data_IF_359142534480
#
_entry.id   IF_359142534480
#
_cell.length_a   1.000
_cell.length_b   1.000
_cell.length_c   1.000
_cell.angle_alpha   90.00
_cell.angle_beta   90.00
_cell.angle_gamma   90.00
#
_symmetry.space_group_name_H-M   'P 1'
#
loop_
_entity.id
_entity.type
_entity.pdbx_description
1 polymer ?
#
# COMPACT_ATOMS: atom_id res chain seq x y z
N UNK A 1 45.64 35.84 22.66
CA UNK A 1 47.02 35.04 22.87
C UNK A 1 46.57 34.72 21.38
N UNK A 2 46.80 35.46 20.64
CA UNK A 2 47.30 35.26 19.50
C UNK A 2 48.32 34.19 18.48
N UNK A 3 47.66 33.63 17.83
CA UNK A 3 48.96 32.78 17.04
C UNK A 3 48.70 33.06 15.55
N UNK A 4 49.64 33.48 14.95
CA UNK A 4 49.67 33.48 13.26
C UNK A 4 51.11 32.51 13.27
N UNK A 5 50.90 32.45 11.94
CA UNK A 5 52.07 31.18 11.35
C UNK A 5 51.25 31.14 9.28
N UNK A 6 52.10 32.30 8.88
CA UNK A 6 52.65 31.92 7.32
C UNK A 6 53.04 31.11 6.97
N UNK A 7 53.46 30.50 5.92
CA UNK A 7 53.11 31.46 4.23
C UNK A 7 52.85 30.38 3.25
N UNK A 8 52.54 30.95 1.75
CA UNK A 8 52.85 30.74 0.65
C UNK A 8 52.01 30.78 -0.60
N UNK A 9 52.45 31.53 -1.35
CA UNK A 9 51.58 32.31 -2.25
C UNK A 9 51.02 31.38 -3.65
N UNK A 10 49.64 31.31 -3.48
CA UNK A 10 48.37 31.85 -4.97
C UNK A 10 47.21 31.56 -4.31
N UNK A 11 46.48 32.30 -3.85
CA UNK A 11 45.27 31.51 -3.48
C UNK A 11 44.86 33.17 -3.30
N UNK A 12 44.40 33.57 -4.02
CA UNK A 12 42.83 34.74 -3.66
C UNK A 12 41.49 33.82 -2.43
N UNK A 13 42.53 33.97 -1.48
CA UNK A 13 41.85 33.86 -0.06
C UNK A 13 41.23 34.79 -0.16
N UNK A 14 39.60 34.76 -0.57
CA UNK A 14 38.67 35.71 -0.39
C UNK A 14 38.22 35.73 1.71
N UNK A 15 39.17 36.43 2.42
CA UNK A 15 38.76 36.44 4.02
C UNK A 15 37.42 37.20 3.67
N UNK A 16 36.01 36.36 3.49
CA UNK A 16 34.95 36.93 3.89
C UNK A 16 35.18 37.38 5.67
N UNK A 17 35.31 38.49 5.67
CA UNK A 17 34.69 38.99 6.86
C UNK A 17 33.17 39.26 7.00
N UNK A 18 32.75 38.22 7.73
CA UNK A 18 31.42 38.15 7.73
C UNK A 18 31.08 39.32 8.96
N UNK A 19 30.20 40.47 8.72
CA UNK A 19 30.00 41.29 9.52
C UNK A 19 29.35 40.89 10.82
N UNK A 20 29.50 41.78 12.27
CA UNK A 20 28.53 40.84 13.89
C UNK A 20 27.01 41.11 12.81
N UNK A 21 26.59 41.12 12.27
CA UNK A 21 25.10 41.01 11.57
C UNK A 21 24.79 39.84 10.71
N UNK A 22 25.86 39.54 9.98
CA UNK A 22 25.76 38.38 9.01
C UNK A 22 26.29 36.93 9.91
N UNK A 23 26.81 37.34 11.14
CA UNK A 23 27.47 36.19 11.79
C UNK A 23 26.01 36.16 12.78
N UNK A 24 25.31 36.77 13.28
CA UNK A 24 24.05 36.60 14.20
C UNK A 24 23.19 35.97 13.10
N UNK A 25 22.85 36.68 11.86
CA UNK A 25 21.99 36.19 10.84
C UNK A 25 21.92 34.77 10.63
N UNK A 26 23.30 34.23 10.31
CA UNK A 26 23.99 32.72 10.24
C UNK A 26 23.50 32.23 11.11
N UNK A 27 24.22 32.53 12.78
CA UNK A 27 23.63 31.27 13.65
C UNK A 27 22.30 31.47 13.49
N UNK A 28 20.77 32.22 13.82
CA UNK A 28 20.16 32.23 13.47
C UNK A 28 19.49 31.56 12.75
N UNK A 29 19.91 31.45 11.22
CA UNK A 29 19.49 30.30 9.89
C UNK A 29 19.96 28.53 10.59
N UNK A 30 21.21 29.02 10.93
CA UNK A 30 21.61 27.50 11.70
C UNK A 30 20.29 26.73 12.52
N UNK A 31 20.21 27.52 13.70
CA UNK A 31 18.96 27.51 14.79
C UNK A 31 17.97 26.84 14.30
N UNK A 32 17.43 27.98 12.82
CA UNK A 32 16.12 27.35 12.26
C UNK A 32 16.15 26.08 11.68
N UNK A 33 17.13 25.65 10.63
CA UNK A 33 17.17 24.53 10.12
C UNK A 33 17.52 23.48 10.93
N UNK A 34 18.17 23.73 12.29
CA UNK A 34 18.23 22.48 13.51
C UNK A 34 16.75 22.14 14.18
N UNK A 35 15.98 23.18 14.12
CA UNK A 35 14.52 23.27 14.67
C UNK A 35 13.88 22.60 14.02
N UNK A 36 13.74 22.68 12.07
CA UNK A 36 13.45 22.58 11.09
C UNK A 36 13.44 20.92 11.30
N UNK A 37 14.80 20.27 11.33
CA UNK A 37 15.03 19.17 11.23
C UNK A 37 14.86 18.00 12.70
N UNK A 38 14.36 18.92 13.82
CA UNK A 38 13.77 18.06 15.18
C UNK A 38 12.68 17.85 14.43
N UNK A 39 11.58 18.73 13.76
CA UNK A 39 10.63 18.84 13.92
C UNK A 39 10.05 17.57 12.72
N UNK A 40 10.78 17.60 11.52
CA UNK A 40 10.54 16.50 10.16
C UNK A 40 11.10 15.35 11.33
N UNK A 41 12.18 15.35 11.75
CA UNK A 41 12.50 13.60 12.34
C UNK A 41 11.17 13.29 13.62
N UNK A 42 10.48 14.56 14.62
CA UNK A 42 9.02 13.97 14.95
C UNK A 42 8.00 13.19 14.33
N UNK A 43 7.80 14.91 12.94
CA UNK A 43 6.98 13.60 12.00
C UNK A 43 6.98 12.58 11.21
N UNK A 44 8.24 12.39 10.97
CA UNK A 44 8.60 11.40 10.18
C UNK A 44 8.55 9.79 11.50
N UNK A 45 8.94 10.05 12.67
CA UNK A 45 8.41 9.40 14.27
C UNK A 45 7.48 8.83 14.51
N UNK A 46 6.31 10.11 14.61
CA UNK A 46 5.04 9.88 14.66
C UNK A 46 4.47 9.05 13.32
N UNK A 47 4.56 8.60 12.19
CA UNK A 47 4.14 7.53 10.77
C UNK A 47 4.49 6.25 11.88
N UNK A 48 5.13 6.20 12.38
CA UNK A 48 5.84 4.51 13.01
C UNK A 48 4.54 4.11 14.30
N UNK A 49 4.44 5.27 14.99
CA UNK A 49 3.19 5.19 15.66
C UNK A 49 2.20 5.14 15.50
N UNK A 50 1.33 5.80 14.51
CA UNK A 50 0.27 5.19 13.92
C UNK A 50 -0.07 3.63 13.14
N UNK A 51 1.76 3.71 12.60
CA UNK A 51 1.73 1.93 11.91
C UNK A 51 1.43 1.33 13.62
N UNK A 52 1.92 1.11 14.57
CA UNK A 52 2.21 0.45 15.15
C UNK A 52 0.77 0.58 16.10
N UNK A 53 -0.26 1.53 16.17
CA UNK A 53 -1.28 1.58 17.00
C UNK A 53 -2.49 1.19 15.71
N UNK A 54 -2.28 1.26 14.50
CA UNK A 54 -2.85 0.80 13.55
C UNK A 54 -2.60 -1.09 14.10
N UNK A 55 -1.58 -1.82 14.01
CA UNK A 55 -1.33 -3.01 14.05
C UNK A 55 -1.79 -3.22 15.49
N UNK A 56 -1.40 -2.73 16.40
CA UNK A 56 -2.62 -3.30 17.77
C UNK A 56 -3.95 -3.58 17.47
N UNK A 57 -4.16 -2.49 17.00
CA UNK A 57 -6.09 -2.56 16.73
C UNK A 57 -6.41 -3.66 15.74
N UNK A 58 -5.46 -3.95 14.32
CA UNK A 58 -6.00 -5.31 14.04
C UNK A 58 -5.76 -6.17 14.83
N UNK A 59 -4.63 -6.61 15.89
CA UNK A 59 -4.50 -7.76 16.96
C UNK A 59 -5.64 -8.14 17.58
N UNK A 60 -6.28 -7.03 18.15
CA UNK A 60 -7.32 -6.77 18.81
C UNK A 60 -8.59 -7.03 18.15
N UNK A 61 -8.84 -6.41 17.21
CA UNK A 61 -9.82 -6.94 15.86
C UNK A 61 -9.70 -8.70 15.80
N UNK A 62 -8.52 -9.24 15.51
CA UNK A 62 -8.38 -10.99 15.82
C UNK A 62 -8.90 -11.43 16.93
N UNK A 63 -8.30 -10.83 18.05
CA UNK A 63 -8.70 -11.82 19.26
C UNK A 63 -10.37 -11.42 19.77
N UNK A 64 -10.56 -10.52 19.25
CA UNK A 64 -12.18 -10.18 19.40
C UNK A 64 -12.96 -11.27 18.45
N UNK A 65 -12.50 -11.60 17.21
CA UNK A 65 -13.11 -12.26 16.10
C UNK A 65 -12.80 -14.12 16.68
N UNK A 66 -11.75 -14.38 17.22
CA UNK A 66 -11.27 -15.66 17.23
C UNK A 66 -11.79 -16.30 18.74
N UNK A 67 -11.77 -15.19 19.09
CA UNK A 67 -11.86 -15.49 20.86
C UNK A 67 -13.08 -14.80 21.88
N UNK A 68 -13.10 -13.80 21.15
CA UNK A 68 -14.23 -12.89 22.44
C UNK A 68 -15.60 -13.38 22.63
N UNK A 69 -16.13 -14.58 21.76
CA UNK A 69 -17.43 -15.41 22.90
C UNK A 69 -16.53 -16.56 24.04
N UNK A 70 -15.48 -16.43 24.37
CA UNK A 70 -15.29 -17.16 25.64
C UNK A 70 -14.85 -16.29 26.52
N UNK A 71 -14.64 -15.06 26.21
CA UNK A 71 -14.76 -13.67 27.22
C UNK A 71 -15.68 -13.12 27.53
N UNK A 72 -16.76 -12.97 26.53
CA UNK A 72 -17.87 -12.41 27.29
C UNK A 72 -18.78 -13.25 28.05
N UNK A 73 -18.83 -14.59 27.75
CA UNK A 73 -19.09 -15.51 29.06
C UNK A 73 -18.72 -14.79 30.57
N UNK A 74 -18.05 -13.91 30.56
CA UNK A 74 -17.46 -13.46 32.02
C UNK A 74 -18.46 -11.86 31.98
N UNK A 75 -18.39 -11.24 31.08
CA UNK A 75 -19.20 -9.54 31.47
C UNK A 75 -20.58 -9.89 30.23
N UNK A 76 -21.45 -9.27 30.86
CA UNK A 76 -22.87 -9.23 30.60
C UNK A 76 -22.64 -7.86 29.21
N UNK A 77 -21.84 -7.79 29.05
CA UNK A 77 -21.55 -6.74 28.35
C UNK A 77 -22.23 -7.06 26.95
N UNK A 78 -23.05 -6.74 26.28
CA UNK A 78 -23.86 -7.15 24.77
C UNK A 78 -24.72 -7.86 24.82
N UNK A 79 -25.80 -7.88 25.02
CA UNK A 79 -27.21 -7.96 24.73
C UNK A 79 -27.80 -7.63 23.22
N UNK A 80 -26.51 -7.23 22.13
CA UNK A 80 -26.52 -6.77 20.97
C UNK A 80 -26.56 -7.78 19.66
N UNK A 81 -26.72 -8.74 20.33
CA UNK A 81 -26.86 -9.77 19.32
C UNK A 81 -28.11 -10.68 19.47
N UNK A 82 -28.84 -11.18 18.93
CA UNK A 82 -30.17 -11.66 18.75
C UNK A 82 -30.33 -13.16 19.12
N UNK A 83 -30.99 -14.00 18.83
CA UNK A 83 -31.70 -15.02 19.01
C UNK A 83 -30.12 -15.84 18.77
N UNK A 84 -29.75 -15.76 17.71
CA UNK A 84 -28.32 -16.41 17.00
C UNK A 84 -27.16 -16.07 17.35
N UNK A 85 -26.70 -16.02 18.31
CA UNK A 85 -25.71 -15.68 19.12
C UNK A 85 -24.56 -16.15 19.00
N UNK A 86 -24.34 -17.02 17.91
CA UNK A 86 -23.25 -17.03 17.86
C UNK A 86 -22.26 -16.66 16.58
N UNK A 87 -23.13 -16.46 15.14
CA UNK A 87 -22.08 -15.93 14.16
C UNK A 87 -22.04 -14.07 14.12
N UNK A 88 -23.00 -13.36 15.31
CA UNK A 88 -22.65 -12.56 15.52
C UNK A 88 -21.95 -11.85 16.19
N UNK A 89 -20.74 -12.32 17.23
CA UNK A 89 -19.48 -12.20 17.76
C UNK A 89 -18.82 -12.27 16.80
N UNK A 90 -18.52 -12.82 15.63
CA UNK A 90 -17.36 -13.14 15.00
C UNK A 90 -17.12 -11.47 13.89
N UNK A 91 -18.18 -11.72 12.94
CA UNK A 91 -18.14 -10.30 12.24
C UNK A 91 -18.82 -9.34 12.92
N UNK A 92 -19.55 -9.36 13.35
CA UNK A 92 -20.04 -8.08 14.36
C UNK A 92 -18.48 -7.41 15.28
N UNK A 93 -17.80 -7.75 16.02
CA UNK A 93 -16.56 -7.73 16.61
C UNK A 93 -15.29 -7.29 15.73
N UNK A 94 -15.44 -7.91 14.79
CA UNK A 94 -14.40 -7.14 14.05
C UNK A 94 -15.23 -5.71 13.08
N UNK A 95 -16.31 -6.13 12.81
CA UNK A 95 -16.55 -4.38 12.46
C UNK A 95 -16.58 -3.36 13.28
N UNK A 96 -16.91 -3.79 14.26
CA UNK A 96 -16.43 -2.43 15.25
C UNK A 96 -15.88 -1.97 15.84
N UNK A 97 -14.87 -2.99 15.80
CA UNK A 97 -13.42 -2.76 15.94
C UNK A 97 -12.79 -2.14 14.77
N UNK A 98 -13.43 -2.22 13.52
CA UNK A 98 -12.66 -1.70 12.54
C UNK A 98 -13.46 -0.01 12.44
N UNK A 99 -14.91 0.18 12.74
CA UNK A 99 -15.53 1.32 12.85
C UNK A 99 -15.37 2.43 13.72
N UNK A 100 -14.10 1.54 14.79
CA UNK A 100 -13.83 2.64 15.91
C UNK A 100 -12.36 3.33 15.41
N UNK A 101 -11.63 2.37 14.55
CA UNK A 101 -10.71 2.40 13.75
C UNK A 101 -10.38 3.46 12.87
N UNK A 102 -11.98 3.27 12.10
CA UNK A 102 -12.08 4.23 10.88
C UNK A 102 -12.57 5.57 11.27
N UNK A 103 -13.15 5.86 12.41
CA UNK A 103 -13.68 7.18 13.20
C UNK A 103 -12.28 7.80 13.63
N UNK A 104 -11.16 7.13 14.37
CA UNK A 104 -10.40 7.83 14.89
C UNK A 104 -9.54 8.17 13.76
N UNK A 105 -8.84 7.09 12.31
CA UNK A 105 -8.31 8.14 11.48
C UNK A 105 -8.82 8.95 10.42
N UNK A 106 -10.08 8.41 10.25
CA UNK A 106 -11.03 9.89 9.62
C UNK A 106 -10.92 11.25 10.59
N UNK A 107 -11.03 11.46 11.73
CA UNK A 107 -10.73 12.53 13.00
C UNK A 107 -9.44 13.25 12.60
N UNK A 108 -8.50 12.34 12.66
CA UNK A 108 -7.08 12.88 12.13
C UNK A 108 -6.77 13.03 11.05
N UNK A 109 -7.83 12.65 9.63
CA UNK A 109 -7.71 13.11 8.17
C UNK A 109 -8.44 14.28 8.43
N UNK A 110 -9.43 14.89 8.98
CA UNK A 110 -10.11 16.31 8.81
C UNK A 110 -9.34 17.34 9.73
N UNK A 111 -9.07 16.70 10.44
CA UNK A 111 -8.06 17.44 11.51
C UNK A 111 -6.76 18.15 10.99
N UNK A 112 -6.00 17.31 10.25
CA UNK A 112 -4.42 17.56 9.63
C UNK A 112 -5.08 18.04 7.67
N UNK A 113 -5.88 17.57 7.28
CA UNK A 113 -6.10 18.13 5.88
C UNK A 113 -5.76 19.37 5.60
N UNK A 114 -4.87 19.60 4.54
CA UNK A 114 -4.73 20.81 4.03
C UNK A 114 -3.46 21.45 4.46
N UNK A 115 -2.22 20.47 5.60
CA UNK A 115 -1.57 20.48 5.95
C UNK A 115 -0.35 20.76 4.67
N UNK A 116 0.89 21.60 4.68
CA UNK A 116 1.53 21.81 3.85
C UNK A 116 2.90 22.31 4.64
N UNK A 117 3.11 22.72 5.68
CA UNK A 117 4.11 23.34 6.39
C UNK A 117 4.09 22.91 7.84
N UNK A 118 5.45 22.59 8.40
CA UNK A 118 6.14 22.09 9.50
C UNK A 118 5.63 23.11 10.84
N UNK A 119 5.54 24.16 10.61
CA UNK A 119 5.51 25.40 11.53
C UNK A 119 3.93 25.64 12.10
N UNK A 120 3.18 24.71 10.94
CA UNK A 120 2.09 25.09 11.40
C UNK A 120 0.95 23.94 12.79
N UNK A 121 0.31 24.75 13.15
CA UNK A 121 -0.26 23.85 14.41
C UNK A 121 -0.78 22.41 14.70
N UNK A 122 -1.30 22.43 12.61
CA UNK A 122 -1.67 21.26 12.38
C UNK A 122 -0.69 19.55 12.80
N UNK A 123 0.46 20.47 11.79
CA UNK A 123 1.55 19.52 12.59
C UNK A 123 1.97 19.30 13.67
N UNK A 124 2.13 20.02 15.11
CA UNK A 124 1.99 19.79 16.41
C UNK A 124 0.68 18.98 17.01
N UNK A 125 -0.08 18.51 16.01
CA UNK A 125 -1.23 18.49 16.61
C UNK A 125 -0.65 16.73 16.10
N UNK A 126 -0.78 16.87 14.71
CA UNK A 126 -0.17 15.44 13.86
C UNK A 126 0.90 14.95 14.60
N UNK A 127 1.91 15.26 15.05
CA UNK A 127 3.36 14.35 15.80
C UNK A 127 3.55 14.58 17.43
N UNK A 128 2.58 15.25 17.94
CA UNK A 128 2.71 15.59 19.08
C UNK A 128 1.01 14.88 19.86
N UNK A 129 1.08 15.59 21.50
CA UNK A 129 -0.59 15.20 22.26
C UNK A 129 -0.87 13.75 21.87
N UNK A 130 -0.01 12.45 21.91
CA UNK A 130 -0.22 11.51 22.06
C UNK A 130 -0.95 10.84 23.15
N UNK A 131 -0.98 11.47 24.04
CA UNK A 131 -2.02 10.85 25.52
C UNK A 131 -3.82 11.25 24.74
N UNK A 132 -3.38 12.54 24.39
CA UNK A 132 -5.26 12.87 23.98
C UNK A 132 -5.59 12.07 22.87
N UNK A 133 -4.68 12.04 21.65
CA UNK A 133 -5.26 10.50 20.69
C UNK A 133 -5.52 9.36 21.43
N UNK A 134 -4.53 8.73 22.27
CA UNK A 134 -4.94 7.43 22.94
C UNK A 134 -6.01 7.75 23.39
N UNK A 135 -6.72 8.28 24.31
CA UNK A 135 -8.01 8.77 24.66
C UNK A 135 -9.07 8.78 23.75
N UNK A 136 -8.74 9.74 22.74
CA UNK A 136 -9.47 9.37 21.65
C UNK A 136 -10.02 8.15 20.99
N UNK A 137 -8.69 7.71 20.68
CA UNK A 137 -9.00 5.96 19.94
C UNK A 137 -9.90 5.00 20.90
N UNK A 138 -9.51 5.28 22.20
CA UNK A 138 -10.25 4.40 23.05
C UNK A 138 -10.95 4.86 23.00
N UNK A 139 -12.07 5.85 23.07
CA UNK A 139 -13.34 6.49 23.20
C UNK A 139 -14.00 5.81 21.69
N UNK A 140 -13.41 6.12 20.86
CA UNK A 140 -14.30 5.58 19.61
C UNK A 140 -13.74 3.97 19.53
N UNK A 141 -13.05 3.22 19.65
CA UNK A 141 -13.10 1.80 19.78
C UNK A 141 -14.02 1.37 21.12
N UNK A 142 -14.68 2.02 22.09
CA UNK A 142 -15.47 1.63 22.90
C UNK A 142 -16.95 2.18 22.44
N UNK A 143 -17.04 3.54 21.85
CA UNK A 143 -18.60 4.05 20.96
C UNK A 143 -18.97 2.83 20.02
N UNK A 144 -17.90 2.28 19.33
CA UNK A 144 -18.93 1.70 18.41
C UNK A 144 -18.79 0.42 18.75
N UNK A 145 -19.16 -0.17 20.31
CA UNK A 145 -19.80 -1.08 20.57
C UNK A 145 -21.36 -0.79 21.18
N UNK A 146 -21.42 0.29 21.43
CA UNK A 146 -22.77 1.11 22.07
C UNK A 146 -23.78 1.16 20.73
N UNK A 147 -22.93 0.94 19.45
CA UNK A 147 -23.99 1.23 17.92
C UNK A 147 -24.68 0.11 17.86
N UNK A 148 -26.17 -0.02 17.37
CA UNK A 148 -26.76 -0.65 16.93
C UNK A 148 -26.58 -1.59 15.79
N UNK A 149 -26.93 -2.89 15.85
CA UNK A 149 -26.29 -4.17 14.86
C UNK A 149 -26.50 -3.66 13.19
N UNK A 150 -28.14 -2.90 13.17
CA UNK A 150 -28.31 -2.47 12.01
C UNK A 150 -26.97 -1.54 11.15
N UNK A 151 -26.99 -0.55 12.07
CA UNK A 151 -25.73 0.71 11.72
C UNK A 151 -24.41 0.07 11.78
N UNK A 152 -24.14 -0.89 12.28
CA UNK A 152 -23.05 -1.66 11.74
C UNK A 152 -23.16 -2.55 10.77
N UNK A 153 -23.82 -3.10 10.10
CA UNK A 153 -23.95 -3.83 9.49
C UNK A 153 -24.33 -2.78 7.83
N UNK A 154 -24.77 -2.05 7.97
CA UNK A 154 -24.60 -0.34 7.29
C UNK A 154 -23.11 -0.13 6.97
N UNK A 155 -22.35 -0.08 8.10
CA UNK A 155 -21.09 -0.02 8.14
C UNK A 155 -20.04 -0.62 7.07
N UNK A 156 -20.63 -2.27 7.37
CA UNK A 156 -19.74 -3.36 6.70
C UNK A 156 -20.20 -3.05 5.50
N UNK A 157 -21.52 -2.87 4.50
CA UNK A 157 -21.68 -2.33 2.95
C UNK A 157 -21.08 -1.00 3.26
N UNK A 158 -20.62 -0.18 3.43
CA UNK A 158 -20.13 1.08 3.33
C UNK A 158 -18.42 0.87 3.39
N UNK A 159 -17.57 0.07 4.24
CA UNK A 159 -17.05 -0.65 4.37
C UNK A 159 -16.23 -1.74 3.08
N UNK A 160 -17.26 -2.12 2.40
CA UNK A 160 -17.09 -3.17 1.33
C UNK A 160 -16.48 -2.40 0.37
N UNK A 161 -16.77 -0.83 0.18
CA UNK A 161 -16.74 0.22 -0.83
C UNK A 161 -15.38 0.58 -0.57
N UNK A 162 -15.52 1.09 0.31
CA UNK A 162 -14.13 1.60 1.18
C UNK A 162 -12.47 0.86 1.05
N UNK A 163 -12.80 -0.63 0.92
CA UNK A 163 -11.89 -1.58 0.68
C UNK A 163 -11.91 -1.57 -0.51
N UNK A 164 -12.56 -1.18 -1.42
CA UNK A 164 -12.30 -1.38 -2.99
C UNK A 164 -11.38 -0.48 -3.60
N UNK A 165 -11.86 0.80 -2.84
CA UNK A 165 -11.23 2.20 -3.45
C UNK A 165 -9.79 2.04 -2.43
N UNK A 166 -9.44 1.42 -1.18
CA UNK A 166 -7.68 1.22 -0.42
C UNK A 166 -6.97 -0.11 -1.90
N UNK A 167 -7.95 -0.75 -2.34
CA UNK A 167 -7.38 -1.79 -2.94
C UNK A 167 -6.37 -1.31 -4.40
N UNK A 168 -7.51 -0.17 -5.18
CA UNK A 168 -7.20 0.95 -6.09
C UNK A 168 -6.45 1.30 -5.90
N UNK A 169 -6.24 2.32 -4.64
CA UNK A 169 -4.93 3.14 -3.92
C UNK A 169 -3.92 2.46 -4.01
N UNK A 170 -3.56 1.42 -3.17
CA UNK A 170 -2.85 0.55 -3.03
C UNK A 170 -2.10 0.03 -4.03
N UNK A 171 -2.79 -0.50 -5.33
CA UNK A 171 -2.44 -0.91 -6.43
C UNK A 171 -1.55 -0.24 -7.46
N UNK A 172 -2.06 1.36 -7.22
CA UNK A 172 -1.37 2.17 -8.06
C UNK A 172 0.42 2.44 -7.24
N UNK A 173 -0.25 2.29 -5.90
CA UNK A 173 1.63 2.54 -5.20
C UNK A 173 2.43 1.19 -5.48
N UNK A 174 1.77 0.04 -5.20
CA UNK A 174 2.59 -1.08 -5.68
C UNK A 174 3.42 -0.94 -7.31
N UNK A 175 2.88 -0.27 -8.44
CA UNK A 175 2.46 -0.40 -9.67
C UNK A 175 4.12 0.81 -9.63
N UNK A 176 3.72 1.71 -9.23
CA UNK A 176 5.23 2.84 -9.00
C UNK A 176 6.41 2.65 -8.08
N UNK A 177 6.20 1.69 -6.62
CA UNK A 177 6.88 0.62 -6.30
C UNK A 177 8.18 0.13 -7.04
N UNK A 178 6.90 -0.85 -8.24
CA UNK A 178 8.01 -1.52 -9.62
C UNK A 178 8.66 -0.96 -9.94
N UNK A 179 8.14 0.72 -10.42
CA UNK A 179 9.02 1.48 -11.65
C UNK A 179 10.15 1.78 -10.67
N UNK A 180 9.82 2.05 -9.50
CA UNK A 180 11.15 2.80 -8.80
C UNK A 180 11.92 1.50 -8.24
N UNK A 181 11.62 0.49 -8.55
CA UNK A 181 12.73 -0.78 -8.12
C UNK A 181 13.11 -1.29 -9.45
N UNK A 182 12.48 -1.12 -10.89
CA UNK A 182 13.01 -0.94 -11.91
C UNK A 182 14.36 -0.28 -12.01
N UNK A 183 13.74 1.11 -11.94
CA UNK A 183 14.99 1.74 -12.52
C UNK A 183 16.07 2.25 -11.37
N UNK A 184 15.54 1.25 -9.95
CA UNK A 184 17.12 1.10 -9.08
C UNK A 184 17.96 -0.18 -9.61
N UNK A 185 17.54 -1.08 -10.46
CA UNK A 185 18.50 -2.05 -10.65
C UNK A 185 18.73 -1.77 -11.86
N UNK A 186 18.03 -1.00 -12.85
CA UNK A 186 18.23 -0.48 -14.17
C UNK A 186 18.91 1.11 -13.93
N UNK A 187 19.37 1.03 -13.59
CA UNK A 187 20.42 3.09 -13.71
C UNK A 187 20.57 3.36 -15.06
N UNK A 188 20.72 4.19 -15.79
CA UNK A 188 21.14 4.57 -17.28
C UNK A 188 22.39 3.86 -17.68
N UNK A 189 21.91 3.55 -18.83
CA UNK A 189 22.64 3.21 -20.04
C UNK A 189 24.80 3.32 -19.46
N UNK A 190 24.47 3.66 -19.10
CA UNK A 190 26.42 4.71 -18.68
C UNK A 190 27.15 2.75 -18.81
N UNK A 191 26.74 1.77 -17.56
CA UNK A 191 27.27 0.93 -17.23
C UNK A 191 26.95 -0.18 -18.27
N UNK A 192 27.55 -0.47 -19.34
CA UNK A 192 27.22 -1.95 -19.78
C UNK A 192 27.27 -3.55 -18.91
N UNK A 193 27.60 -3.35 -17.42
CA UNK A 193 27.47 -4.16 -16.39
C UNK A 193 26.08 -4.12 -15.90
N UNK A 194 25.10 -3.13 -15.98
CA UNK A 194 24.09 -2.43 -15.64
C UNK A 194 22.82 -3.73 -16.59
N UNK A 195 23.02 -3.06 -17.76
CA UNK A 195 22.13 -3.85 -18.65
C UNK A 195 22.29 -5.40 -18.46
N UNK A 196 22.91 -6.30 -18.43
CA UNK A 196 23.26 -7.70 -18.23
C UNK A 196 22.90 -7.88 -16.86
N UNK A 197 22.76 -7.48 -16.31
CA UNK A 197 22.11 -7.60 -14.42
C UNK A 197 20.61 -7.70 -14.71
N UNK A 198 19.78 -6.51 -15.28
CA UNK A 198 18.53 -6.80 -15.26
C UNK A 198 17.97 -7.42 -16.21
N UNK A 199 18.53 -7.91 -17.47
CA UNK A 199 18.29 -9.46 -18.26
C UNK A 199 18.13 -10.54 -17.42
N UNK A 200 19.20 -10.54 -16.85
CA UNK A 200 19.29 -11.78 -15.82
C UNK A 200 18.17 -12.17 -14.84
N UNK A 201 17.98 -10.40 -14.13
CA UNK A 201 16.67 -10.62 -13.29
C UNK A 201 15.30 -10.84 -13.99
N UNK A 202 15.27 -9.75 -15.02
CA UNK A 202 13.34 -9.93 -16.02
C UNK A 202 13.28 -11.69 -16.47
N UNK A 203 15.16 -12.56 -16.63
CA UNK A 203 14.36 -13.84 -17.12
C UNK A 203 14.53 -14.74 -15.65
N UNK A 204 14.93 -14.20 -14.75
CA UNK A 204 14.55 -14.82 -13.36
C UNK A 204 12.85 -14.98 -13.05
N UNK A 205 12.40 -13.09 -13.15
CA UNK A 205 10.76 -13.14 -12.73
C UNK A 205 10.05 -13.63 -13.96
N UNK A 206 10.35 -13.89 -14.87
CA UNK A 206 9.82 -14.84 -15.99
C UNK A 206 9.48 -16.02 -15.94
N UNK A 207 10.61 -16.78 -15.25
CA UNK A 207 11.03 -18.50 -15.19
C UNK A 207 9.87 -18.35 -13.88
N UNK A 208 10.14 -17.76 -12.68
CA UNK A 208 9.21 -17.67 -11.91
C UNK A 208 7.84 -17.85 -11.84
N UNK A 209 7.14 -16.59 -12.79
CA UNK A 209 5.84 -16.60 -13.31
C UNK A 209 5.45 -17.53 -13.98
N UNK A 210 6.11 -18.29 -14.90
CA UNK A 210 5.61 -19.16 -15.88
C UNK A 210 5.51 -20.90 -14.72
N UNK A 211 7.03 -21.24 -14.06
CA UNK A 211 6.80 -22.06 -12.39
C UNK A 211 5.55 -22.32 -12.40
N UNK A 212 4.87 -20.87 -11.89
CA UNK A 212 3.48 -20.40 -11.19
C UNK A 212 2.66 -21.10 -11.78
N UNK A 213 2.83 -20.26 -13.29
CA UNK A 213 1.69 -20.68 -14.14
C UNK A 213 1.00 -22.20 -14.22
N UNK A 214 2.45 -23.42 -14.45
CA UNK A 214 2.67 -24.87 -13.95
C UNK A 214 1.83 -25.14 -13.15
N UNK A 215 2.40 -24.63 -11.44
CA UNK A 215 1.87 -25.03 -10.41
C UNK A 215 0.59 -24.76 -10.40
N UNK A 216 0.07 -23.71 -10.41
CA UNK A 216 -1.25 -24.05 -10.32
C UNK A 216 -2.39 -24.72 -11.36
N UNK A 217 -2.20 -24.96 -12.46
CA UNK A 217 -2.59 -26.29 -13.25
C UNK A 217 -2.55 -27.27 -12.87
N UNK A 218 -1.45 -27.75 -12.02
CA UNK A 218 -1.19 -29.08 -11.84
C UNK A 218 -2.07 -28.99 -9.81
N UNK A 219 -2.23 -28.42 -9.44
CA UNK A 219 -2.85 -28.10 -7.98
C UNK A 219 -4.06 -27.80 -8.16
N UNK A 220 -4.55 -26.38 -9.10
CA UNK A 220 -5.86 -26.28 -8.79
C UNK A 220 -6.84 -26.54 -9.77
N UNK A 221 -6.18 -27.23 -11.30
CA UNK A 221 -7.20 -27.66 -12.50
C UNK A 221 -6.62 -28.80 -13.00
N UNK A 222 -6.03 -29.77 -12.29
CA UNK A 222 -5.63 -31.20 -13.10
C UNK A 222 -6.73 -31.87 -13.62
N UNK A 223 -8.20 -31.13 -13.33
CA UNK A 223 -9.43 -32.42 -13.92
C UNK A 223 -10.31 -30.88 -14.43
N UNK A 224 -10.57 -31.66 -16.24
CA UNK A 224 -11.82 -30.89 -16.62
C UNK A 224 -13.02 -30.34 -16.06
N UNK A 225 -13.24 -30.65 -15.02
CA UNK A 225 -14.43 -30.11 -14.13
C UNK A 225 -14.38 -28.85 -13.65
N UNK A 226 -12.92 -28.31 -13.42
CA UNK A 226 -12.73 -27.11 -12.67
C UNK A 226 -12.39 -26.38 -13.75
N UNK A 227 -13.30 -26.08 -14.26
CA UNK A 227 -14.08 -24.92 -15.39
C UNK A 227 -13.61 -23.46 -14.94
N UNK A 228 -13.98 -23.23 -13.83
CA UNK A 228 -13.26 -21.90 -13.39
C UNK A 228 -12.49 -21.44 -13.16
N UNK A 229 -11.21 -22.47 -12.13
CA UNK A 229 -10.18 -22.52 -12.43
C UNK A 229 -9.27 -22.59 -13.32
N UNK A 230 -9.22 -23.27 -14.18
CA UNK A 230 -9.02 -23.11 -16.14
C UNK A 230 -9.23 -21.82 -16.49
N UNK A 231 -10.26 -21.08 -16.32
CA UNK A 231 -10.36 -19.72 -16.85
C UNK A 231 -9.63 -18.88 -16.19
N UNK A 232 -9.50 -18.92 -14.84
CA UNK A 232 -8.77 -17.73 -14.09
C UNK A 232 -6.65 -17.83 -14.38
N UNK A 233 -6.90 -19.11 -14.40
CA UNK A 233 -5.11 -19.17 -14.64
C UNK A 233 -4.59 -19.04 -16.11
N UNK A 234 -5.80 -19.41 -17.48
CA UNK A 234 -5.27 -19.08 -18.93
C UNK A 234 -5.71 -17.84 -18.87
N UNK A 235 -6.67 -17.22 -18.11
CA UNK A 235 -6.49 -15.38 -18.55
C UNK A 235 -5.48 -14.49 -17.85
N UNK A 236 -5.02 -15.20 -17.03
CA UNK A 236 -3.72 -14.81 -16.19
C UNK A 236 -2.45 -14.82 -16.99
N UNK A 237 -2.28 -16.06 -17.84
CA UNK A 237 -1.30 -16.31 -18.63
C UNK A 237 -1.42 -15.30 -20.04
N UNK A 238 -2.93 -15.40 -20.49
CA UNK A 238 -2.85 -14.01 -21.53
C UNK A 238 -2.38 -12.90 -21.03
N UNK A 239 -3.06 -12.65 -19.90
CA UNK A 239 -2.56 -10.91 -19.34
C UNK A 239 -0.68 -10.98 -19.28
N UNK A 240 -0.34 -11.95 -18.66
CA UNK A 240 1.22 -11.87 -18.84
C UNK A 240 2.03 -11.61 -20.55
N UNK A 241 1.08 -12.70 -21.61
CA UNK A 241 1.70 -12.43 -22.88
C UNK A 241 1.45 -11.27 -23.49
N UNK A 242 0.44 -10.15 -22.89
CA UNK A 242 0.34 -8.91 -23.65
C UNK A 242 0.96 -8.30 -22.81
N UNK A 243 1.46 -8.38 -21.49
CA UNK A 243 1.88 -7.27 -21.06
C UNK A 243 3.68 -7.19 -21.61
N UNK A 244 4.35 -8.59 -21.85
CA UNK A 244 5.63 -8.93 -22.54
C UNK A 244 5.08 -8.45 -23.98
N UNK A 245 4.27 -8.56 -24.51
CA UNK A 245 4.13 -7.99 -26.30
C UNK A 245 4.42 -6.76 -26.09
N UNK A 246 3.37 -5.89 -25.24
CA UNK A 246 3.45 -4.36 -25.43
C UNK A 246 4.80 -3.90 -24.68
N UNK A 247 5.33 -4.65 -23.44
CA UNK A 247 6.37 -3.84 -23.25
C UNK A 247 7.92 -4.12 -24.11
N UNK A 248 8.08 -4.81 -25.08
CA UNK A 248 8.38 -5.32 -25.97
C UNK A 248 8.27 -4.70 -26.79
N UNK A 249 7.10 -3.64 -27.61
CA UNK A 249 6.78 -2.78 -28.42
C UNK A 249 7.25 -1.67 -29.18
N UNK A 250 8.56 -1.68 -30.04
CA UNK A 250 8.68 -0.23 -30.16
C UNK A 250 8.83 1.10 -29.93
N UNK A 251 7.51 1.46 -29.28
CA UNK A 251 7.33 2.52 -29.33
C UNK A 251 7.22 2.81 -27.53
N UNK A 252 7.16 1.63 -26.96
CA UNK A 252 6.87 1.99 -25.54
C UNK A 252 8.44 1.72 -25.02
N UNK A 253 9.23 0.31 -25.20
CA UNK A 253 10.54 0.21 -24.62
C UNK A 253 10.92 0.46 -23.55
N UNK A 254 10.14 0.10 -22.26
CA UNK A 254 10.20 0.66 -20.99
C UNK A 254 11.28 -0.90 -20.32
N UNK A 255 12.19 -1.57 -21.08
CA UNK A 255 12.69 -2.81 -20.70
C UNK A 255 11.56 -4.02 -20.28
N UNK A 256 12.15 -4.85 -20.26
CA UNK A 256 11.65 -6.41 -19.90
C UNK A 256 11.42 -6.24 -18.27
N UNK A 257 11.96 -5.91 -17.44
CA UNK A 257 12.34 -6.47 -15.76
C UNK A 257 11.16 -5.52 -14.93
N UNK A 258 10.82 -4.61 -16.03
CA UNK A 258 9.13 -3.70 -15.16
C UNK A 258 8.01 -4.82 -15.33
N UNK A 259 8.44 -5.91 -16.42
CA UNK A 259 6.88 -6.11 -17.26
C UNK A 259 7.53 -7.67 -16.14
N UNK A 260 8.76 -8.27 -16.14
CA UNK A 260 8.55 -9.69 -15.65
C UNK A 260 8.24 -9.27 -13.84
N UNK A 261 8.11 -8.11 -13.34
CA UNK A 261 8.14 -8.06 -12.25
C UNK A 261 6.58 -8.35 -11.60
N UNK A 262 6.23 -6.95 -12.81
CA UNK A 262 4.17 -7.09 -13.05
C UNK A 262 3.91 -8.76 -13.44
N UNK A 263 4.49 -9.77 -13.79
CA UNK A 263 3.98 -10.75 -14.47
C UNK A 263 4.18 -11.98 -12.99
N UNK A 264 5.13 -11.39 -12.15
CA UNK A 264 5.12 -12.45 -10.90
C UNK A 264 4.06 -11.58 -9.51
N UNK A 265 3.81 -10.23 -9.93
CA UNK A 265 2.63 -10.06 -9.01
C UNK A 265 1.40 -10.73 -9.70
N UNK A 266 0.94 -10.14 -10.69
CA UNK A 266 -0.20 -10.82 -11.55
C UNK A 266 -0.79 -12.15 -11.04
N UNK A 267 0.54 -13.29 -11.12
CA UNK A 267 1.00 -14.46 -10.83
C UNK A 267 0.43 -14.65 -9.44
N UNK A 268 0.85 -14.18 -8.79
CA UNK A 268 0.91 -14.08 -7.49
C UNK A 268 -0.32 -13.69 -6.60
N UNK A 269 -1.33 -12.74 -7.10
CA UNK A 269 -2.45 -12.07 -6.91
C UNK A 269 -3.52 -13.07 -7.53
N UNK A 270 -3.46 -14.04 -8.41
CA UNK A 270 -3.94 -15.26 -8.56
C UNK A 270 -3.79 -16.46 -8.25
N UNK A 271 -2.46 -16.86 -7.81
CA UNK A 271 -2.25 -17.88 -6.66
C UNK A 271 -3.13 -17.66 -5.65
N UNK A 272 -2.99 -16.16 -5.04
CA UNK A 272 -3.88 -15.90 -3.62
C UNK A 272 -5.34 -15.89 -3.71
N UNK A 273 -5.84 -16.23 -5.04
CA UNK A 273 -7.39 -15.84 -5.17
C UNK A 273 -7.85 -17.34 -5.38
N UNK A 274 -7.11 -18.34 -6.15
CA UNK A 274 -7.05 -19.63 -6.04
C UNK A 274 -7.35 -20.31 -4.53
N UNK A 275 -6.06 -19.95 -3.54
CA UNK A 275 -6.13 -20.46 -2.08
C UNK A 275 -7.05 -19.63 -1.12
N UNK A 276 -7.88 -19.08 -1.80
CA UNK A 276 -9.17 -18.57 -1.08
C UNK A 276 -10.23 -19.14 -1.35
N UNK A 277 -10.53 -20.47 -2.37
CA UNK A 277 -11.61 -20.94 -2.80
C UNK A 277 -11.59 -21.71 -1.85
N UNK A 278 -13.11 -21.74 -1.47
CA UNK A 278 -13.84 -22.42 -0.30
C UNK A 278 -13.38 -24.08 -0.17
N UNK A 279 -12.67 -24.73 0.84
CA UNK A 279 -11.89 -26.02 1.38
C UNK A 279 -13.26 -26.78 0.64
N UNK A 280 -14.38 -26.84 0.74
CA UNK A 280 -15.32 -27.91 -0.07
C UNK A 280 -15.41 -28.30 -1.36
N UNK A 281 -14.91 -27.20 -2.32
CA UNK A 281 -14.88 -27.41 -3.63
C UNK A 281 -14.32 -28.48 -4.23
N UNK A 282 -14.48 -29.14 -5.36
CA UNK A 282 -14.00 -30.25 -5.70
C UNK A 282 -12.37 -29.95 -6.00
N UNK A 283 -11.90 -28.44 -6.61
CA UNK A 283 -10.96 -28.15 -7.03
C UNK A 283 -9.86 -27.77 -6.13
N UNK A 284 -10.29 -27.15 -4.88
CA UNK A 284 -9.50 -26.88 -4.23
C UNK A 284 -8.46 -28.06 -3.22
N UNK A 285 -7.13 -27.95 -3.51
CA UNK A 285 -5.97 -28.64 -2.90
C UNK A 285 -6.83 -29.67 -1.22
N UNK A 286 -7.51 -30.47 -1.14
CA UNK A 286 -8.49 -30.40 0.13
C UNK A 286 -6.93 -30.40 1.55
N UNK A 287 -6.81 -29.36 2.07
CA UNK A 287 -6.51 -29.33 3.63
C UNK A 287 -7.36 -30.14 4.50
N UNK A 288 -6.97 -31.17 4.45
CA UNK A 288 -7.71 -32.62 5.48
C UNK A 288 -7.46 -32.24 6.76
N UNK A 289 -6.81 -31.05 7.46
CA UNK A 289 -6.44 -30.60 8.45
C UNK A 289 -7.05 -30.41 9.96
N UNK A 290 -7.84 -31.93 10.51
CA UNK A 290 -8.47 -31.39 11.77
C UNK A 290 -7.86 -30.62 12.53
N UNK A 291 -6.39 -30.59 12.75
CA UNK A 291 -5.77 -30.08 13.86
C UNK A 291 -5.14 -28.64 12.53
N UNK A 292 -5.39 -27.35 13.39
CA UNK A 292 -4.41 -25.96 12.85
C UNK A 292 -2.88 -26.44 13.55
N UNK A 293 -2.10 -26.32 11.57
CA UNK A 293 -1.02 -26.42 11.84
C UNK A 293 -0.27 -24.93 12.40
N UNK A 294 0.71 -24.91 12.63
CA UNK A 294 1.71 -24.29 13.02
C UNK A 294 2.05 -22.95 11.74
N UNK A 295 2.08 -23.77 10.60
CA UNK A 295 1.86 -22.78 9.17
C UNK A 295 0.64 -22.27 9.01
N UNK A 296 -0.65 -22.63 9.49
CA UNK A 296 -1.34 -21.97 9.56
C UNK A 296 -1.39 -20.92 10.18
N UNK A 297 -1.07 -20.78 11.57
CA UNK A 297 -0.94 -19.58 12.40
C UNK A 297 0.22 -18.02 12.03
N UNK A 298 1.47 -19.15 11.42
CA UNK A 298 2.31 -18.16 10.81
C UNK A 298 1.59 -17.51 9.17
N UNK A 299 1.25 -18.55 8.75
CA UNK A 299 0.44 -17.79 7.22
C UNK A 299 -0.74 -16.57 8.24
N UNK A 300 -1.14 -17.03 9.13
CA UNK A 300 -1.87 -15.87 9.26
C UNK A 300 -1.25 -14.43 9.77
N UNK A 301 -0.28 -14.96 10.69
CA UNK A 301 0.12 -13.50 11.10
C UNK A 301 0.91 -12.67 10.29
N UNK A 302 1.81 -13.48 8.96
CA UNK A 302 1.69 -12.60 7.47
C UNK A 302 0.89 -12.12 7.11
N UNK A 303 -0.58 -12.77 6.68
CA UNK A 303 -1.66 -12.03 6.29
C UNK A 303 -1.78 -10.84 7.27
N UNK A 304 -1.75 -10.23 8.25
CA UNK A 304 -2.01 -8.88 9.58
C UNK A 304 -0.79 -8.37 9.00
N UNK A 305 0.26 -8.74 9.06
CA UNK A 305 1.45 -7.98 8.79
C UNK A 305 1.75 -7.59 7.45
N UNK A 306 0.91 -7.91 6.49
CA UNK A 306 0.69 -8.02 5.11
C UNK A 306 -0.13 -6.59 4.69
N UNK A 307 -1.43 -6.85 5.37
CA UNK A 307 -2.19 -5.67 6.11
C UNK A 307 -1.60 -4.25 6.49
N UNK A 308 -0.51 -4.30 7.08
CA UNK A 308 -0.34 -3.22 8.10
C UNK A 308 0.29 -2.62 6.67
N UNK A 309 1.26 -3.49 6.34
CA UNK A 309 2.69 -3.46 5.27
C UNK A 309 1.77 -2.66 4.67
N UNK A 310 1.32 -2.99 3.96
CA UNK A 310 0.09 -2.17 2.10
C UNK A 310 -0.54 -1.11 2.65
N UNK A 311 -1.05 -1.10 4.36
CA UNK A 311 -1.66 0.58 4.84
C UNK A 311 -0.28 1.72 4.66
N UNK A 312 0.48 0.73 5.36
CA UNK A 312 1.97 2.26 5.79
C UNK A 312 2.24 2.29 4.72
N UNK A 313 2.56 1.65 3.82
CA UNK A 313 3.49 2.20 2.15
C UNK A 313 2.62 2.84 1.24
N UNK A 314 1.34 2.50 1.14
CA UNK A 314 0.30 3.11 0.57
C UNK A 314 0.34 4.53 1.22
N UNK A 315 0.32 4.94 2.07
CA UNK A 315 0.36 6.01 3.35
C UNK A 315 1.57 6.83 3.02
N UNK A 316 2.39 6.63 3.02
CA UNK A 316 3.78 7.04 2.48
C UNK A 316 3.88 7.59 1.06
N UNK A 317 3.28 6.86 0.17
CA UNK A 317 3.77 6.99 -1.43
C UNK A 317 2.80 8.26 -1.97
N UNK A 318 2.45 9.37 -0.92
CA UNK A 318 1.37 10.86 -0.86
C UNK A 318 2.03 11.26 -2.05
N UNK A 319 3.96 11.63 -2.54
CA UNK A 319 3.62 11.68 -3.75
C UNK A 319 3.54 11.42 -4.96
N UNK A 320 3.16 10.32 -4.95
CA UNK A 320 2.65 9.46 -6.32
C UNK A 320 1.17 10.46 -6.55
N UNK A 321 0.63 10.81 -6.25
CA UNK A 321 -0.89 11.51 -5.59
C UNK A 321 -0.91 12.48 -5.82
N UNK A 322 0.15 13.43 -5.45
CA UNK A 322 0.09 14.77 -5.90
C UNK A 322 0.03 15.37 -7.89
N UNK A 323 -0.97 15.56 -7.49
CA UNK A 323 -1.30 16.38 -9.29
C UNK A 323 -0.30 17.69 -9.32
N UNK A 324 0.97 18.10 -8.18
CA UNK A 324 1.64 19.15 -8.79
C UNK A 324 2.70 18.21 -8.55
N UNK A 325 3.92 18.24 -8.67
CA UNK A 325 5.24 18.04 -9.21
C UNK A 325 5.81 18.72 -8.29
N UNK A 326 5.99 19.02 -7.32
CA UNK A 326 7.47 20.35 -6.66
C UNK A 326 8.37 20.21 -7.01
N UNK A 327 8.40 21.51 -7.94
CA UNK A 327 9.58 21.57 -8.67
C UNK A 327 10.89 22.47 -7.61
N UNK A 328 10.08 22.92 -6.21
CA UNK A 328 10.67 23.62 -5.35
C UNK A 328 10.02 23.30 -3.69
N UNK A 329 10.89 22.18 -3.22
CA UNK A 329 10.34 21.77 -1.93
C UNK A 329 11.16 22.72 -1.26
N UNK A 330 10.51 23.30 -0.51
CA UNK A 330 11.64 24.39 0.37
C UNK A 330 11.68 23.54 2.18
N UNK A 331 12.56 23.78 2.59
CA UNK A 331 13.01 23.10 3.84
C UNK A 331 12.09 23.52 5.35
N UNK A 332 11.29 23.72 4.98
CA UNK A 332 9.99 24.00 5.87
C UNK A 332 8.84 23.13 5.93
N UNK A 333 8.84 22.33 4.23
CA UNK A 333 8.08 21.79 3.83
C UNK A 333 7.68 20.08 5.02
N UNK A 334 6.36 19.58 4.71
CA UNK A 334 6.39 18.59 5.46
C UNK A 334 6.73 17.65 4.69
N UNK A 335 7.27 16.18 5.29
CA UNK A 335 8.28 15.17 4.75
C UNK A 335 7.20 14.23 3.75
N UNK A 336 5.48 14.82 3.71
CA UNK A 336 4.42 14.05 3.63
C UNK A 336 3.05 14.48 3.46
N UNK A 337 2.50 14.07 2.72
CA UNK A 337 0.60 14.85 2.72
C UNK A 337 0.22 14.08 4.29
N UNK A 338 0.08 14.90 5.30
CA UNK A 338 -0.65 14.17 6.37
C UNK A 338 -2.40 13.63 6.22
N UNK A 339 -2.61 14.58 5.28
CA UNK A 339 -4.13 13.89 5.30
C UNK A 339 -4.07 12.83 4.49
N UNK A 340 -3.50 12.77 3.51
CA UNK A 340 -3.74 11.61 2.85
C UNK A 340 -2.89 10.19 3.56
N UNK A 341 -1.84 10.43 4.39
CA UNK A 341 -1.76 9.17 5.37
C UNK A 341 -2.50 8.88 5.87
N UNK A 342 -3.36 9.95 6.69
CA UNK A 342 -5.05 9.46 7.46
C UNK A 342 -5.85 8.91 7.06
N UNK A 343 -6.17 9.03 5.64
CA UNK A 343 -7.41 8.93 4.86
C UNK A 343 -6.64 7.21 4.26
N UNK A 344 -5.59 6.82 3.98
CA UNK A 344 -5.35 6.01 3.99
C UNK A 344 -4.88 4.70 4.83
N UNK A 345 -4.74 5.31 6.19
CA UNK A 345 -5.08 4.07 7.58
C UNK A 345 -6.75 4.32 7.97
N UNK A 346 -7.69 4.94 7.61
CA UNK A 346 -9.16 5.11 7.66
C UNK A 346 -10.07 3.89 6.55
N UNK A 347 -9.30 3.84 5.35
CA UNK A 347 -9.34 3.12 4.69
C UNK A 347 -8.83 1.46 4.43
N UNK A 348 -7.87 1.68 5.45
CA UNK A 348 -6.97 0.41 5.47
C UNK A 348 -7.57 -0.01 6.72
N UNK A 349 -8.48 0.51 7.42
CA UNK A 349 -9.48 0.13 8.32
C UNK A 349 -10.58 -0.34 7.99
N UNK A 350 -11.15 -0.47 6.88
CA UNK A 350 -12.16 -0.78 6.30
C UNK A 350 -11.73 -2.35 5.45
N UNK A 351 -10.46 -2.06 4.80
CA UNK A 351 -10.21 -2.91 4.08
C UNK A 351 -9.69 -4.40 5.03
N UNK A 352 -8.96 -4.08 6.61
CA UNK A 352 -8.77 -5.07 6.98
C UNK A 352 -9.80 -5.91 7.24
N UNK A 353 -11.53 -4.99 7.60
CA UNK A 353 -12.25 -5.53 8.16
C UNK A 353 -12.95 -6.52 7.29
N UNK A 354 -12.97 -6.02 5.83
CA UNK A 354 -13.76 -6.81 4.52
C UNK A 354 -12.74 -8.21 4.58
N UNK A 355 -11.44 -8.07 5.05
CA UNK A 355 -10.61 -9.63 5.14
C UNK A 355 -10.41 -10.63 6.31
N UNK A 356 -11.00 -9.44 7.55
CA UNK A 356 -11.23 -11.01 8.32
C UNK A 356 -12.04 -11.28 8.32
N UNK A 357 -13.63 -10.70 7.98
CA UNK A 357 -14.84 -11.80 7.38
C UNK A 357 -14.99 -11.86 6.05
N UNK A 358 -14.14 -12.13 5.34
CA UNK A 358 -13.48 -12.66 3.99
C UNK A 358 -14.97 -12.29 3.04
N UNK A 359 -14.81 -10.98 3.26
CA UNK A 359 -15.72 -10.08 2.10
C UNK A 359 -17.39 -9.95 2.18
N UNK A 360 -18.03 -11.15 3.29
CA UNK A 360 -19.29 -11.58 3.29
C UNK A 360 -19.60 -11.17 4.44
N UNK A 361 -20.82 -10.55 4.75
CA UNK A 361 -21.15 -9.98 6.24
C UNK A 361 -21.93 -11.07 6.56
N UNK A 362 -22.33 -12.06 6.00
CA UNK A 362 -24.23 -13.02 6.02
C UNK A 362 -22.82 -14.46 6.28
N UNK A 363 -21.62 -14.68 6.38
CA UNK A 363 -20.98 -16.08 6.76
C UNK A 363 -20.26 -15.91 8.08
N UNK A 364 -20.30 -17.37 8.83
CA UNK A 364 -19.36 -17.73 9.82
C UNK A 364 -18.13 -17.71 9.37
N UNK A 365 -16.84 -17.05 10.09
CA UNK A 365 -15.92 -16.88 10.08
C UNK A 365 -15.12 -18.16 10.40
N UNK A 366 -13.93 -18.77 9.41
CA UNK A 366 -13.14 -19.75 10.48
C UNK A 366 -11.80 -18.97 11.09
N UNK A 367 -11.80 -19.85 12.25
CA UNK A 367 -10.52 -19.30 13.28
C UNK A 367 -9.05 -19.68 12.64
N UNK A 368 -8.05 -18.39 12.56
CA UNK A 368 -6.91 -18.69 11.89
C UNK A 368 -6.98 -18.50 10.20
N UNK A 369 -8.23 -17.97 9.62
CA UNK A 369 -8.42 -17.43 8.83
C UNK A 369 -8.45 -16.06 8.16
N UNK A 370 -7.93 -15.55 7.21
CA UNK A 370 -8.54 -14.51 6.74
C UNK A 370 -8.72 -14.91 5.16
N UNK A 371 -9.84 -13.74 4.67
CA UNK A 371 -10.41 -13.85 2.75
C UNK A 371 -10.27 -15.14 2.27
N UNK A 372 -11.20 -16.10 3.40
CA UNK A 372 -11.66 -17.64 2.51
C UNK A 372 -13.26 -17.61 2.05
N UNK A 373 -13.39 -17.71 0.92
CA UNK A 373 -14.48 -17.66 0.34
C UNK A 373 -14.63 -17.41 -1.11
N UNK A 374 -15.88 -17.49 -1.96
CA UNK A 374 -16.02 -16.56 -3.21
C UNK A 374 -16.22 -15.35 -3.68
N UNK A 375 -16.76 -14.96 -2.44
CA UNK A 375 -16.36 -13.65 -2.20
C UNK A 375 -14.84 -12.75 -2.56
N UNK A 376 -14.07 -13.41 -1.39
CA UNK A 376 -12.50 -13.09 -1.46
C UNK A 376 -12.14 -13.65 -2.94
N UNK A 377 -12.38 -14.58 -3.28
CA UNK A 377 -11.52 -14.82 -4.74
C UNK A 377 -12.06 -13.71 -5.65
N UNK A 378 -13.09 -13.82 -5.96
CA UNK A 378 -13.82 -12.93 -6.96
C UNK A 378 -13.25 -11.58 -6.61
N UNK A 379 -12.94 -10.80 -5.28
CA UNK A 379 -11.88 -9.60 -5.07
C UNK A 379 -10.98 -9.97 -5.28
N UNK A 380 -9.95 -10.60 -5.38
CA UNK A 380 -8.54 -10.62 -5.52
C UNK A 380 -8.83 -10.86 -7.10
N UNK A 381 -9.42 -11.61 -7.76
CA UNK A 381 -9.14 -11.70 -9.13
C UNK A 381 -9.50 -10.39 -10.17
N UNK A 382 -10.69 -9.49 -9.46
CA UNK A 382 -10.79 -8.59 -10.31
C UNK A 382 -9.64 -7.76 -10.07
N UNK A 383 -8.99 -7.22 -8.85
CA UNK A 383 -8.22 -6.86 -8.41
C UNK A 383 -6.53 -6.79 -9.25
N UNK A 384 -6.57 -7.83 -9.58
CA UNK A 384 -5.45 -8.78 -10.71
C UNK A 384 -5.76 -8.00 -12.01
N UNK A 385 -7.21 -8.10 -12.13
CA UNK A 385 -7.61 -7.36 -13.64
C UNK A 385 -7.17 -5.58 -13.44
N UNK A 386 -7.50 -4.91 -12.87
CA UNK A 386 -7.03 -3.99 -12.92
C UNK A 386 -5.71 -3.53 -12.55
N UNK A 387 -4.79 -4.45 -11.87
CA UNK A 387 -3.37 -4.30 -11.92
C UNK A 387 -2.74 -4.39 -13.31
N UNK A 388 -3.43 -5.37 -13.94
CA UNK A 388 -3.00 -5.77 -15.47
C UNK A 388 -3.19 -3.89 -16.34
N UNK A 389 -4.25 -3.81 -15.85
CA UNK A 389 -4.85 -2.58 -16.53
C UNK A 389 -4.20 -1.35 -16.15
N UNK A 390 -4.01 -1.40 -15.11
CA UNK A 390 -3.46 0.39 -14.60
C UNK A 390 -2.29 0.17 -15.68
N UNK A 391 -1.17 -1.19 -14.76
CA UNK A 391 -0.18 -1.39 -15.79
C UNK A 391 0.21 -1.10 -17.14
N UNK A 392 -0.83 -1.53 -18.05
CA UNK A 392 -0.62 -1.23 -19.26
C UNK A 392 -1.46 -0.18 -19.73
N UNK A 393 -1.83 0.34 -19.41
CA UNK A 393 -2.44 1.76 -19.66
C UNK A 393 -1.30 2.96 -18.90
N UNK A 394 -0.25 2.35 -17.64
CA UNK A 394 0.64 3.49 -17.67
C UNK A 394 2.22 3.06 -18.65
N UNK A 395 1.66 2.24 -19.57
CA UNK A 395 3.19 1.61 -20.34
C UNK A 395 2.35 2.41 -21.85
N UNK A 396 1.15 2.36 -21.78
CA UNK A 396 0.55 2.92 -23.37
C UNK A 396 0.46 4.62 -23.21
N UNK A 397 -0.03 5.08 -22.32
CA UNK A 397 -0.34 7.24 -21.69
C UNK A 397 0.98 8.07 -22.35
N UNK A 398 1.79 7.70 -22.57
CA UNK A 398 2.88 7.82 -22.70
C UNK A 398 2.88 8.29 -24.48
N UNK A 399 2.35 6.69 -24.88
CA UNK A 399 2.62 7.08 -26.72
C UNK A 399 1.01 8.06 -27.05
N UNK A 400 0.03 7.56 -26.42
CA UNK A 400 -1.35 8.05 -26.46
C UNK A 400 -1.45 9.90 -26.59
N UNK A 401 -0.37 10.56 -25.75
CA UNK A 401 -0.26 11.50 -25.46
C UNK A 401 0.72 12.44 -26.12
N UNK A 402 1.48 11.93 -26.83
CA UNK A 402 2.33 12.74 -27.51
C UNK A 402 1.18 13.28 -29.20
N UNK A 403 0.90 14.28 -29.25
CA UNK A 403 0.09 14.70 -30.62
C UNK A 403 1.43 14.78 -31.69
N UNK A 404 1.20 13.30 -32.54
CA UNK A 404 2.23 13.98 -33.90
C UNK A 404 2.19 15.35 -34.53
N UNK A 405 3.43 15.37 -34.15
CA UNK A 405 4.35 16.47 -34.87
C UNK A 405 4.64 15.72 -36.37
N UNK A 406 3.51 15.51 -37.33
CA UNK A 406 4.34 15.15 -38.77
C UNK A 406 5.07 16.14 -39.37
N UNK A 407 6.08 16.53 -38.82
CA UNK A 407 6.90 17.86 -39.82
C UNK A 407 7.11 16.86 -41.14
N UNK A 408 6.39 17.40 -42.07
CA UNK A 408 6.46 17.78 -43.95
C UNK A 408 8.13 17.96 -43.66
N UNK A 409 8.91 17.43 -44.30
CA UNK A 409 10.33 17.59 -44.68
C UNK A 409 9.92 18.47 -45.76
N UNK A 410 10.01 19.63 -46.28
CA UNK A 410 10.28 20.70 -47.48
C UNK A 410 11.49 20.87 -47.89
N UNK A 411 12.06 19.88 -49.12
CA UNK A 411 13.18 19.99 -49.89
C UNK A 411 13.57 21.10 -49.81
N UNK A 412 14.44 22.08 -48.90
CA UNK A 412 15.36 23.19 -49.52
C UNK A 412 16.13 22.85 -50.41
N UNK A 413 15.99 23.57 -51.50
CA UNK A 413 16.51 23.97 -52.94
C UNK A 413 17.83 24.75 -52.19
N UNK A 414 19.19 23.97 -53.06
CA UNK A 414 20.33 24.41 -53.22
C UNK A 414 20.35 25.62 -54.31
N UNK A 415 20.30 26.81 -53.95
CA UNK A 415 20.84 27.57 -54.88
C UNK A 415 21.48 28.65 -54.77
N UNK A 416 22.40 28.85 -55.37
CA UNK A 416 24.12 29.84 -55.44
C UNK A 416 23.69 31.25 -54.63
N UNK A 417 24.97 30.98 -53.69
CA UNK A 417 26.12 31.99 -54.03
C UNK A 417 27.73 31.94 -53.46
#
# INVERSE_FOLDING_TARGET
MAESGEMIEDGVFVDIKLTDDEIIQWEFMQQRSIECLLRKKKSLRARFMYGIIFSLVNLVAWFLRDYGQRVSLHFHVLKACGPEGHECFQTMGVLRVSLGCFIFFFIMFLTTCGTSKLYNIRNTWHSGWWSLKLAILLIALVFSFFIPSDYVHLYGEFARVGAGIFLILQLISVIEFIAWWNAYWMPDERKKRSSCCGLFMSTLFYLASLCGIIAMYAMYASKPSCTLNIFFITWTAILLLVMMAISLHSKVNRGLLSSGIMASYVVFLCWSALRSEPAHEKCSPQHDNKHVDWMTVLGFLIGVSAIVMATFSTGIDSETFQLKKQVDQMEDDIPYNYGFFHLIFSLGAMYFAMLFISWNLDSSTRKWSIDVGWASTWVKIVNEWFAATIYLWKLIWPIVRQPKIMNHEEPMQQDQQ
#
